data_IF_066070281749
#
_entry.id   IF_066070281749
#
_cell.length_a   1.000
_cell.length_b   1.000
_cell.length_c   1.000
_cell.angle_alpha   90.00
_cell.angle_beta   90.00
_cell.angle_gamma   90.00
#
_symmetry.space_group_name_H-M   'P 1'
#
loop_
_entity.id
_entity.type
_entity.pdbx_description
1 polymer ?
#
# COMPACT_ATOMS: atom_id res chain seq x y z
N UNK A 1 35.12 18.03 -1.21
CA UNK A 1 36.14 17.78 -0.28
C UNK A 1 35.83 17.04 0.80
N UNK A 2 37.03 16.15 1.37
CA UNK A 2 36.62 15.08 2.14
C UNK A 2 36.21 16.10 3.50
N UNK A 3 35.54 15.54 4.15
CA UNK A 3 34.94 16.06 5.80
C UNK A 3 36.29 16.02 7.04
N UNK A 4 37.63 15.32 6.74
CA UNK A 4 38.80 14.90 7.58
C UNK A 4 39.65 16.10 7.04
N UNK A 5 39.66 16.43 5.77
CA UNK A 5 40.32 17.84 4.91
C UNK A 5 39.74 19.09 5.41
N UNK A 6 38.68 19.24 5.45
CA UNK A 6 37.83 20.44 5.69
C UNK A 6 37.77 21.27 7.03
N UNK A 7 38.59 22.53 6.71
CA UNK A 7 38.79 23.26 7.69
C UNK A 7 37.41 23.29 8.95
N UNK A 8 36.16 23.42 8.16
CA UNK A 8 35.24 23.98 8.63
C UNK A 8 34.38 22.47 9.45
N UNK A 9 35.53 21.40 9.78
CA UNK A 9 34.66 20.55 9.88
C UNK A 9 36.20 19.75 11.11
N UNK A 10 37.38 20.67 11.54
CA UNK A 10 38.58 20.53 12.14
C UNK A 10 38.62 19.98 13.66
N UNK A 11 37.38 20.75 14.48
CA UNK A 11 36.86 20.81 15.51
C UNK A 11 35.97 19.49 16.02
N UNK A 12 35.77 18.91 14.90
CA UNK A 12 34.69 17.79 14.84
C UNK A 12 35.54 16.30 14.93
N UNK A 13 35.81 15.38 15.94
CA UNK A 13 36.82 14.49 15.56
C UNK A 13 35.82 13.16 14.57
N UNK A 14 36.54 13.07 14.14
CA UNK A 14 36.01 11.49 12.92
C UNK A 14 35.83 9.99 13.76
N UNK A 15 34.94 9.26 13.95
CA UNK A 15 34.60 8.43 14.44
C UNK A 15 35.04 7.56 14.12
N UNK A 16 35.60 6.27 13.85
CA UNK A 16 35.66 5.39 13.64
C UNK A 16 34.46 4.03 13.65
N UNK A 17 34.23 3.25 12.57
CA UNK A 17 32.86 2.24 13.12
C UNK A 17 33.75 1.05 13.91
N UNK A 18 33.50 0.59 15.20
CA UNK A 18 33.76 -0.31 16.13
C UNK A 18 33.07 -1.38 15.44
N UNK A 19 33.34 -2.24 14.76
CA UNK A 19 33.27 -3.63 14.37
C UNK A 19 33.79 -4.94 15.37
N UNK A 20 34.24 -4.21 16.19
CA UNK A 20 35.51 -5.30 16.94
C UNK A 20 36.56 -6.08 16.51
N UNK A 21 37.43 -6.88 16.88
CA UNK A 21 38.62 -7.29 17.23
C UNK A 21 38.52 -8.38 15.50
N UNK A 22 37.20 -9.03 15.38
CA UNK A 22 37.00 -10.14 14.70
C UNK A 22 35.63 -9.39 13.96
N UNK A 23 35.37 -8.54 13.12
CA UNK A 23 34.67 -8.01 12.67
C UNK A 23 33.59 -9.09 11.36
N UNK A 24 32.35 -9.65 11.55
CA UNK A 24 31.32 -10.45 10.70
C UNK A 24 30.59 -9.30 9.67
N UNK A 25 30.77 -9.89 8.87
CA UNK A 25 29.57 -9.55 7.76
C UNK A 25 30.18 -7.72 7.29
N UNK A 26 31.40 -7.79 7.61
CA UNK A 26 32.52 -6.59 7.49
C UNK A 26 31.95 -6.40 5.58
N UNK A 27 31.88 -4.61 5.65
CA UNK A 27 31.97 -4.29 4.22
C UNK A 27 33.19 -3.23 3.90
N UNK A 28 33.31 -3.99 2.70
CA UNK A 28 34.87 -2.90 2.54
C UNK A 28 34.35 -1.48 2.06
N UNK A 29 34.34 -0.42 2.33
CA UNK A 29 33.67 0.83 2.45
C UNK A 29 34.80 1.32 1.52
N UNK A 30 34.07 2.28 0.74
CA UNK A 30 34.87 3.49 0.14
C UNK A 30 35.42 4.36 0.82
N UNK A 31 36.94 5.22 0.82
CA UNK A 31 37.28 5.86 1.79
C UNK A 31 36.19 6.99 1.69
N UNK A 32 35.19 7.54 0.90
CA UNK A 32 34.13 8.72 0.74
C UNK A 32 33.56 7.85 2.12
N UNK A 33 32.89 6.90 1.57
CA UNK A 33 31.68 6.46 2.31
C UNK A 33 32.58 6.49 4.13
N UNK A 34 33.49 5.97 4.30
CA UNK A 34 34.13 5.99 5.74
C UNK A 34 34.16 7.02 5.81
N UNK A 35 34.65 8.78 5.28
CA UNK A 35 34.67 10.02 5.47
C UNK A 35 33.58 10.31 6.52
N UNK A 36 32.46 10.51 5.09
CA UNK A 36 31.18 10.77 5.33
C UNK A 36 30.86 9.97 6.65
N UNK A 37 30.74 9.07 6.90
CA UNK A 37 29.93 8.05 8.45
C UNK A 37 30.86 8.71 9.60
N UNK A 38 32.44 8.46 9.30
CA UNK A 38 33.18 8.85 10.69
C UNK A 38 32.73 10.34 11.13
N UNK A 39 32.74 11.13 9.96
CA UNK A 39 32.23 12.56 10.37
C UNK A 39 30.72 12.66 11.17
N UNK A 40 30.05 11.82 10.20
CA UNK A 40 28.54 11.95 11.10
C UNK A 40 28.43 11.08 12.34
N UNK A 41 28.83 9.79 12.85
CA UNK A 41 29.28 9.38 13.87
C UNK A 41 30.00 10.89 14.93
N UNK A 42 30.73 11.39 14.71
CA UNK A 42 31.56 12.24 15.78
C UNK A 42 30.49 13.30 15.95
N UNK A 43 29.63 13.90 15.01
CA UNK A 43 28.80 14.79 15.17
C UNK A 43 27.32 14.17 15.95
N UNK A 44 27.09 13.07 15.99
CA UNK A 44 26.06 12.25 16.75
C UNK A 44 26.81 11.77 18.35
N UNK A 45 27.97 11.49 18.43
CA UNK A 45 28.41 11.68 19.99
C UNK A 45 28.63 13.33 20.24
N UNK A 46 28.70 14.26 19.74
CA UNK A 46 28.63 15.70 20.47
C UNK A 46 26.86 16.19 20.37
N UNK A 47 26.09 15.29 19.76
CA UNK A 47 24.75 15.72 19.68
C UNK A 47 24.95 17.18 19.23
N UNK A 48 25.64 17.44 17.83
CA UNK A 48 25.57 19.24 17.65
C UNK A 48 24.29 19.10 16.96
N UNK A 49 23.65 20.34 16.68
CA UNK A 49 22.19 20.75 16.22
C UNK A 49 23.12 22.19 15.28
N UNK A 50 23.76 21.97 13.94
CA UNK A 50 23.54 23.25 13.30
C UNK A 50 23.48 23.12 11.69
N UNK A 51 23.61 24.25 11.07
CA UNK A 51 23.19 24.16 9.57
C UNK A 51 24.34 23.09 9.16
N UNK A 52 25.52 23.26 9.43
CA UNK A 52 26.87 22.29 8.92
C UNK A 52 26.21 20.69 9.26
N UNK A 53 25.68 20.38 10.19
CA UNK A 53 25.32 19.34 10.08
C UNK A 53 24.18 18.76 9.92
N UNK A 54 23.24 19.74 9.55
CA UNK A 54 21.80 19.04 8.35
C UNK A 54 22.29 19.25 6.87
N UNK A 55 23.85 20.23 6.86
CA UNK A 55 23.78 19.66 5.32
C UNK A 55 24.28 17.79 5.23
N UNK A 56 25.46 17.72 6.10
CA UNK A 56 26.18 16.52 6.48
C UNK A 56 25.16 15.37 6.06
N UNK A 57 23.99 15.35 6.56
CA UNK A 57 23.05 14.20 6.80
C UNK A 57 22.47 14.10 5.36
N UNK A 58 22.57 14.91 4.45
CA UNK A 58 22.47 14.95 2.94
C UNK A 58 23.41 14.36 2.69
N UNK A 59 24.52 14.24 3.04
CA UNK A 59 26.13 13.25 1.96
C UNK A 59 25.74 12.12 2.97
N UNK A 60 25.33 12.19 3.72
CA UNK A 60 25.00 10.19 4.37
C UNK A 60 23.65 9.92 3.97
N UNK A 61 22.83 10.48 3.91
CA UNK A 61 21.31 10.00 3.14
C UNK A 61 21.59 9.53 1.84
N UNK A 62 22.67 10.64 1.20
CA UNK A 62 22.96 10.01 -0.29
C UNK A 62 23.64 8.44 -0.39
N UNK A 63 24.52 8.64 0.40
CA UNK A 63 25.48 7.58 0.68
C UNK A 63 25.03 6.39 1.09
N UNK A 64 23.46 6.12 1.98
CA UNK A 64 23.24 5.14 2.55
C UNK A 64 21.61 5.70 2.87
N UNK A 65 20.47 6.17 1.51
CA UNK A 65 18.98 6.36 2.41
C UNK A 65 18.73 5.39 3.25
N UNK A 66 19.14 4.21 3.13
CA UNK A 66 18.05 3.23 4.40
C UNK A 66 19.08 3.04 6.02
N UNK A 67 19.73 4.33 5.92
CA UNK A 67 20.24 4.50 7.64
C UNK A 67 19.35 4.94 8.18
N UNK A 68 18.48 4.35 8.83
CA UNK A 68 17.62 5.53 9.57
C UNK A 68 17.82 6.41 10.57
N UNK A 69 18.72 6.34 11.16
CA UNK A 69 20.01 7.15 12.57
C UNK A 69 19.84 8.45 11.51
N UNK A 70 20.39 8.35 10.74
CA UNK A 70 20.58 9.84 9.92
C UNK A 70 19.04 10.51 9.46
N UNK A 71 18.22 9.99 9.74
CA UNK A 71 17.04 10.19 9.46
C UNK A 71 16.05 10.64 10.35
N UNK A 72 16.14 10.25 11.60
CA UNK A 72 16.07 10.52 12.69
C UNK A 72 16.87 11.76 13.36
N UNK A 73 18.14 11.69 12.99
CA UNK A 73 19.03 12.72 13.20
C UNK A 73 18.63 14.29 13.07
N UNK A 74 18.34 13.48 11.33
CA UNK A 74 18.01 15.24 10.67
C UNK A 74 16.64 15.63 11.23
N UNK A 75 15.72 14.92 11.40
CA UNK A 75 14.73 15.87 11.70
C UNK A 75 14.41 16.59 13.11
N UNK A 76 15.29 16.15 14.25
CA UNK A 76 15.73 16.50 15.14
C UNK A 76 16.88 17.96 15.10
N UNK A 77 17.36 17.84 14.25
CA UNK A 77 18.19 19.09 13.38
C UNK A 77 17.25 20.12 12.84
N UNK A 78 17.11 19.41 11.98
CA UNK A 78 15.84 20.53 11.52
C UNK A 78 14.71 21.00 12.75
N UNK A 79 14.08 20.16 13.50
CA UNK A 79 13.35 21.14 15.14
C UNK A 79 14.47 22.05 15.52
N UNK A 80 15.14 21.42 15.87
CA UNK A 80 16.49 22.47 16.84
C UNK A 80 16.56 24.06 16.36
N UNK A 81 16.72 23.51 14.72
CA UNK A 81 17.25 25.14 13.77
C UNK A 81 15.85 25.98 13.72
N UNK A 82 14.63 25.35 13.78
CA UNK A 82 13.23 26.01 13.54
C UNK A 82 13.55 26.16 11.60
N UNK A 83 14.13 25.10 11.24
CA UNK A 83 14.23 25.20 9.58
C UNK A 83 12.87 25.40 9.00
N UNK A 84 12.74 26.04 7.96
CA UNK A 84 11.55 26.30 6.85
C UNK A 84 11.28 24.38 6.76
N UNK A 85 10.30 23.77 7.50
CA UNK A 85 10.06 22.19 6.36
C UNK A 85 9.47 22.25 5.44
N UNK A 86 8.56 23.40 4.28
CA UNK A 86 8.68 22.97 2.94
C UNK A 86 9.74 22.51 1.99
N UNK A 87 10.51 23.19 2.13
CA UNK A 87 12.04 22.61 1.44
C UNK A 87 12.29 21.08 1.67
N UNK A 88 11.96 20.72 2.78
CA UNK A 88 12.21 19.28 3.27
C UNK A 88 11.26 17.96 2.71
N UNK A 89 9.81 19.01 2.65
CA UNK A 89 9.20 18.06 1.37
C UNK A 89 9.51 18.17 0.34
N UNK A 90 9.55 19.35 -0.57
CA UNK A 90 10.70 19.21 -2.01
C UNK A 90 11.63 18.22 -1.90
N UNK A 91 12.57 18.23 -0.22
CA UNK A 91 13.61 17.23 -0.95
C UNK A 91 13.32 15.50 -0.30
N UNK A 92 12.36 15.23 -0.04
CA UNK A 92 11.60 13.96 -0.03
C UNK A 92 10.51 13.86 -1.23
N UNK A 93 10.00 14.77 -1.81
CA UNK A 93 9.59 14.40 -3.16
C UNK A 93 10.70 13.96 -4.39
N UNK A 94 11.55 15.03 -4.17
CA UNK A 94 12.63 14.60 -5.33
C UNK A 94 13.49 13.41 -4.56
N UNK A 95 13.60 12.74 -3.55
CA UNK A 95 14.31 11.29 -3.11
C UNK A 95 13.52 9.89 -3.47
N UNK A 96 11.64 10.50 -2.94
CA UNK A 96 10.88 9.48 -3.34
C UNK A 96 11.01 8.93 -4.83
N UNK A 97 11.15 10.21 -5.56
CA UNK A 97 10.83 9.56 -7.17
C UNK A 97 12.11 9.07 -7.58
N UNK A 98 13.27 9.44 -6.93
CA UNK A 98 14.64 8.37 -7.43
C UNK A 98 14.28 6.84 -6.42
N UNK A 99 14.11 7.11 -5.14
CA UNK A 99 14.28 5.67 -4.53
C UNK A 99 12.76 5.57 -4.10
N UNK A 100 11.95 5.25 -4.75
CA UNK A 100 10.27 5.34 -4.24
C UNK A 100 9.85 3.58 -3.48
N UNK A 101 10.96 3.23 -3.31
CA UNK A 101 10.64 1.85 -2.86
C UNK A 101 11.69 1.52 -1.25
N UNK A 102 12.00 3.27 -0.59
CA UNK A 102 13.01 3.07 -0.13
C UNK A 102 11.90 3.29 2.02
N UNK A 103 11.47 2.94 2.88
CA UNK A 103 10.80 3.09 3.58
C UNK A 103 11.07 4.54 4.57
N UNK A 104 12.43 4.96 4.52
CA UNK A 104 12.74 6.03 5.36
C UNK A 104 12.43 7.38 4.88
N UNK A 105 12.62 7.02 3.86
CA UNK A 105 11.56 8.68 2.59
C UNK A 105 10.58 8.88 3.20
N UNK A 106 9.59 7.90 2.70
CA UNK A 106 8.08 7.75 3.54
C UNK A 106 7.78 7.74 4.85
N UNK A 107 8.31 7.63 5.33
CA UNK A 107 8.04 7.53 7.08
C UNK A 107 8.80 9.12 6.96
N UNK A 108 10.07 9.46 6.82
CA UNK A 108 10.45 11.06 7.18
C UNK A 108 9.36 12.08 6.49
N UNK A 109 8.77 12.19 5.34
CA UNK A 109 7.76 12.50 5.15
C UNK A 109 6.43 12.83 5.87
N UNK A 110 6.05 11.79 6.37
CA UNK A 110 4.89 11.77 7.51
C UNK A 110 5.35 12.57 8.81
N UNK A 111 7.04 12.21 8.80
CA UNK A 111 7.07 13.14 10.53
C UNK A 111 6.85 14.48 10.11
N UNK A 112 7.77 14.91 8.75
CA UNK A 112 7.54 16.51 8.54
C UNK A 112 6.57 17.13 8.88
N UNK A 113 5.30 16.40 7.28
CA UNK A 113 3.98 16.51 7.68
C UNK A 113 3.29 16.98 9.44
N UNK A 114 3.63 15.68 10.09
CA UNK A 114 3.33 15.45 11.31
C UNK A 114 3.89 16.83 12.42
N UNK A 115 5.04 17.23 11.99
CA UNK A 115 5.52 18.65 12.50
C UNK A 115 5.02 19.85 12.15
N UNK A 116 4.75 19.73 10.89
CA UNK A 116 4.17 21.14 10.57
C UNK A 116 2.64 21.32 10.51
N UNK A 117 1.63 20.19 11.03
CA UNK A 117 0.56 20.04 11.16
C UNK A 117 -0.59 20.43 9.94
N UNK A 118 0.51 19.93 8.97
CA UNK A 118 -0.24 20.27 7.05
C UNK A 118 0.05 18.85 6.30
N UNK A 119 -0.85 18.53 5.55
CA UNK A 119 -0.61 17.56 4.38
C UNK A 119 -1.22 17.67 3.29
N UNK A 120 -1.44 18.88 3.09
CA UNK A 120 -2.27 19.82 1.61
C UNK A 120 -1.51 19.58 0.73
N UNK A 121 -0.49 19.34 0.35
CA UNK A 121 0.17 18.55 -1.03
C UNK A 121 0.51 17.32 -1.26
N UNK A 122 0.31 16.44 -0.04
CA UNK A 122 0.51 14.90 -0.18
C UNK A 122 -0.77 14.37 -1.12
N UNK A 123 -1.93 14.58 -0.96
CA UNK A 123 -2.32 14.34 -2.45
C UNK A 123 -2.12 14.30 -3.97
N UNK A 124 -1.73 16.00 -4.03
CA UNK A 124 -1.12 15.66 -5.39
C UNK A 124 0.32 15.35 -5.41
N UNK A 125 0.91 15.06 -4.60
CA UNK A 125 2.75 14.54 -4.39
C UNK A 125 2.03 12.93 -4.38
N UNK A 126 1.33 12.35 -4.15
CA UNK A 126 1.05 10.73 -3.69
C UNK A 126 0.37 10.30 -4.97
N UNK A 127 -0.30 11.38 -5.83
CA UNK A 127 -0.64 10.85 -7.67
C UNK A 127 0.02 11.45 -8.47
N UNK A 128 1.14 12.09 -8.77
CA UNK A 128 2.40 11.78 -9.36
C UNK A 128 3.02 10.86 -8.90
N UNK A 129 3.27 10.14 -7.64
CA UNK A 129 3.78 9.00 -7.49
C UNK A 129 3.10 7.88 -8.08
N UNK A 130 1.88 7.48 -7.64
CA UNK A 130 0.70 6.35 -8.50
C UNK A 130 0.85 6.40 -9.66
N UNK A 131 1.09 7.82 -10.22
CA UNK A 131 0.97 7.84 -11.84
C UNK A 131 2.72 7.40 -12.62
N UNK A 132 3.42 7.54 -11.67
CA UNK A 132 5.03 6.84 -12.10
C UNK A 132 5.12 5.20 -12.28
N UNK A 133 3.97 4.84 -10.74
CA UNK A 133 3.96 3.27 -10.47
C UNK A 133 2.66 3.37 -9.50
N UNK A 134 1.79 3.11 -10.12
CA UNK A 134 0.37 2.77 -10.18
C UNK A 134 0.00 1.89 -8.93
N UNK A 135 0.89 0.71 -8.80
CA UNK A 135 0.86 -0.17 -7.62
C UNK A 135 1.63 -0.14 -6.47
N UNK A 136 2.36 1.41 -6.81
CA UNK A 136 3.57 1.82 -5.21
C UNK A 136 2.87 1.61 -4.46
N UNK A 137 3.44 0.57 -3.41
CA UNK A 137 2.46 0.52 -1.90
C UNK A 137 3.11 1.11 -0.83
N UNK A 138 3.64 2.05 -0.93
CA UNK A 138 4.27 3.06 -0.14
C UNK A 138 3.68 4.18 -0.64
N UNK A 139 3.40 4.45 -1.77
CA UNK A 139 2.65 6.03 -2.27
C UNK A 139 0.79 5.50 -1.89
N UNK A 140 0.23 4.36 -1.94
CA UNK A 140 -1.27 4.38 -1.56
C UNK A 140 -0.91 4.04 0.36
N UNK A 141 -0.20 3.64 0.52
CA UNK A 141 -0.14 3.37 2.37
C UNK A 141 0.00 5.13 3.06
N UNK A 142 1.19 5.91 2.07
CA UNK A 142 1.17 7.10 2.06
C UNK A 142 -0.27 8.62 2.35
N UNK A 143 -0.76 7.56 0.74
CA UNK A 143 -2.17 8.61 0.70
C UNK A 143 -3.16 8.65 1.69
N UNK A 144 -3.32 6.87 2.19
CA UNK A 144 -4.24 6.54 3.12
C UNK A 144 -4.02 7.02 4.56
N UNK A 145 -2.96 7.16 5.33
CA UNK A 145 -2.39 7.67 6.14
C UNK A 145 -2.49 9.44 6.32
N UNK A 146 -2.27 10.06 4.99
CA UNK A 146 -3.12 11.67 5.34
C UNK A 146 -4.05 12.14 4.98
N UNK A 147 -4.76 11.23 3.83
CA UNK A 147 -6.29 11.49 4.00
C UNK A 147 -6.78 11.33 5.60
N UNK A 148 -6.60 10.18 6.49
CA UNK A 148 -6.72 9.46 7.62
C UNK A 148 -6.64 10.80 8.77
N UNK A 149 -5.55 11.18 8.75
CA UNK A 149 -5.03 11.60 9.94
C UNK A 149 -4.87 13.39 9.87
N UNK A 150 -5.32 13.98 8.24
CA UNK A 150 -6.04 15.03 8.12
C UNK A 150 -7.15 15.43 7.47
N UNK A 151 -7.80 14.91 7.74
CA UNK A 151 -9.22 14.64 7.17
C UNK A 151 -9.47 14.92 5.65
N UNK A 152 -8.75 14.51 5.03
CA UNK A 152 -8.18 14.72 3.44
C UNK A 152 -9.15 14.11 2.77
N UNK A 153 -10.86 13.87 3.07
CA UNK A 153 -11.83 12.85 2.13
C UNK A 153 -12.42 13.14 0.99
N UNK A 154 -12.07 14.72 0.99
CA UNK A 154 -13.16 15.24 -0.15
C UNK A 154 -11.82 15.18 -1.63
N UNK A 155 -12.77 14.57 -2.55
CA UNK A 155 -12.26 14.54 -4.09
C UNK A 155 -11.72 13.20 -4.25
N UNK A 156 -11.47 11.62 -3.18
CA UNK A 156 -10.86 10.37 -2.77
C UNK A 156 -11.59 9.57 -3.72
N UNK A 157 -12.91 9.86 -3.87
CA UNK A 157 -13.60 8.79 -5.07
C UNK A 157 -13.32 8.88 -6.29
N UNK A 158 -13.66 10.54 -6.72
CA UNK A 158 -13.13 11.31 -7.72
C UNK A 158 -11.74 10.55 -8.48
N UNK A 159 -10.85 10.09 -7.51
CA UNK A 159 -9.50 9.57 -7.27
C UNK A 159 -9.40 8.69 -7.78
N UNK A 160 -10.07 7.50 -7.03
CA UNK A 160 -10.69 6.56 -7.13
C UNK A 160 -10.96 6.29 -8.60
N UNK A 161 -11.78 6.46 -9.13
CA UNK A 161 -12.22 6.24 -10.26
C UNK A 161 -12.02 6.91 -11.48
N UNK A 162 -11.48 7.55 -11.31
CA UNK A 162 -10.07 7.86 -12.53
C UNK A 162 -8.99 6.85 -12.33
N UNK A 163 -8.44 6.41 -11.09
CA UNK A 163 -7.50 4.83 -11.57
C UNK A 163 -8.32 3.79 -11.95
N UNK A 164 -9.09 3.41 -11.64
CA UNK A 164 -10.16 2.35 -12.21
C UNK A 164 -10.32 2.77 -13.07
N UNK A 165 -10.96 4.15 -13.98
CA UNK A 165 -11.26 3.91 -15.77
C UNK A 165 -9.72 3.99 -16.09
N UNK A 166 -8.16 3.96 -16.19
CA UNK A 166 -6.78 4.07 -16.41
C UNK A 166 -6.51 2.15 -16.46
N UNK A 167 -6.83 1.72 -15.22
CA UNK A 167 -6.96 0.63 -15.14
C UNK A 167 -7.97 -0.05 -14.33
N UNK A 168 -8.90 -0.77 -14.71
CA UNK A 168 -10.06 -1.27 -13.94
C UNK A 168 -8.87 -2.73 -12.75
N UNK A 169 -7.91 -3.39 -13.22
CA UNK A 169 -7.35 -4.56 -12.67
C UNK A 169 -6.40 -4.02 -11.23
N UNK A 170 -6.51 -2.38 -11.19
CA UNK A 170 -5.86 -2.09 -10.22
C UNK A 170 -6.25 -2.26 -8.68
N UNK A 171 -5.43 -3.46 -7.94
CA UNK A 171 -6.09 -3.57 -6.88
C UNK A 171 -5.78 -2.82 -5.83
N UNK A 172 -5.01 -2.12 -6.13
CA UNK A 172 -4.63 -0.85 -5.03
C UNK A 172 -5.54 0.19 -4.71
N UNK A 173 -5.97 0.54 -6.21
CA UNK A 173 -7.46 1.34 -6.41
C UNK A 173 -8.59 0.62 -5.76
N UNK A 174 -8.99 -0.80 -5.94
CA UNK A 174 -10.28 -0.88 -5.32
C UNK A 174 -10.34 -1.42 -3.75
N UNK A 175 -8.58 -1.53 -3.15
CA UNK A 175 -8.81 -1.01 -2.12
C UNK A 175 -8.89 -0.05 -1.40
N UNK A 176 -8.46 1.37 -2.13
CA UNK A 176 -8.21 2.60 -1.71
C UNK A 176 -9.52 3.19 -1.84
N UNK A 177 -10.53 2.43 -2.38
CA UNK A 177 -12.13 2.92 -2.55
C UNK A 177 -12.86 2.02 -1.51
N UNK A 178 -12.35 1.04 -0.95
CA UNK A 178 -13.00 0.01 0.05
C UNK A 178 -12.58 0.83 1.38
N UNK A 179 -11.29 1.29 1.44
CA UNK A 179 -10.90 2.31 2.32
C UNK A 179 -11.56 3.74 2.61
N UNK A 180 -11.91 4.05 1.51
CA UNK A 180 -12.42 5.94 1.65
C UNK A 180 -14.14 5.78 1.95
N UNK A 181 -14.53 4.63 1.61
CA UNK A 181 -16.21 4.24 1.52
C UNK A 181 -16.32 3.91 3.23
N UNK A 182 -15.50 3.17 3.67
CA UNK A 182 -15.45 2.05 5.47
C UNK A 182 -15.71 3.75 6.41
N UNK A 183 -14.61 4.48 5.97
CA UNK A 183 -14.35 5.69 6.90
C UNK A 183 -15.43 6.93 6.62
N UNK A 184 -15.85 6.98 5.50
CA UNK A 184 -16.52 7.97 5.34
C UNK A 184 -18.51 8.09 5.44
N UNK A 185 -18.79 6.91 5.79
CA UNK A 185 -19.69 6.47 5.79
C UNK A 185 -21.08 5.79 4.64
N UNK A 186 -20.04 5.88 3.37
CA UNK A 186 -20.60 5.02 2.23
C UNK A 186 -21.15 3.59 2.44
N UNK A 187 -20.51 2.94 3.44
CA UNK A 187 -20.91 1.46 3.28
C UNK A 187 -21.87 1.29 4.66
N UNK A 188 -22.42 2.71 5.34
CA UNK A 188 -23.00 2.04 6.83
C UNK A 188 -24.62 1.70 6.23
N UNK A 189 -25.39 2.18 6.02
CA UNK A 189 -26.71 1.94 5.32
C UNK A 189 -26.29 1.18 3.80
N UNK A 190 -27.54 0.04 3.90
CA UNK A 190 -27.87 -1.00 2.53
C UNK A 190 -28.08 0.27 1.40
N UNK A 191 -28.49 1.62 1.75
CA UNK A 191 -28.46 2.26 0.05
C UNK A 191 -27.23 2.31 -0.82
N UNK A 192 -25.81 2.65 -0.01
CA UNK A 192 -24.98 2.81 0.10
C UNK A 192 -23.95 1.78 -0.47
N UNK A 193 -24.60 0.31 0.11
CA UNK A 193 -24.10 -0.71 -0.12
C UNK A 193 -24.22 -1.27 -1.97
N UNK A 194 -25.52 -0.91 -2.01
CA UNK A 194 -26.32 -1.15 -3.10
C UNK A 194 -25.65 -0.81 -4.22
N UNK A 195 -25.41 0.52 -4.14
CA UNK A 195 -24.74 1.50 -5.47
C UNK A 195 -23.12 0.91 -5.52
N UNK A 196 -22.55 0.35 -4.49
CA UNK A 196 -20.87 0.05 -4.59
C UNK A 196 -21.54 -1.69 -5.24
N UNK A 197 -22.29 -2.11 -4.88
CA UNK A 197 -22.43 -3.65 -5.53
C UNK A 197 -23.17 -3.53 -7.05
N UNK A 198 -23.49 -2.35 -7.21
CA UNK A 198 -24.21 -1.88 -8.79
C UNK A 198 -22.90 -1.27 -9.65
N UNK A 199 -21.94 -0.75 -8.97
CA UNK A 199 -20.93 -0.71 -9.41
C UNK A 199 -19.52 -1.59 -9.92
N UNK A 200 -19.64 -2.35 -8.85
CA UNK A 200 -18.66 -3.72 -9.05
C UNK A 200 -19.61 -4.53 -10.42
N UNK A 201 -20.99 -4.74 -9.81
CA UNK A 201 -21.22 -5.64 -11.09
C UNK A 201 -20.74 -5.11 -12.51
N UNK A 202 -21.16 -3.72 -12.98
CA UNK A 202 -20.64 -2.98 -13.97
C UNK A 202 -19.16 -3.23 -14.35
N UNK A 203 -18.19 -2.79 -13.13
CA UNK A 203 -16.96 -3.21 -13.79
C UNK A 203 -16.50 -4.77 -14.01
N UNK A 204 -17.34 -5.50 -13.53
CA UNK A 204 -17.07 -7.27 -13.89
C UNK A 204 -17.75 -7.17 -15.46
N UNK A 205 -18.66 -6.20 -16.03
CA UNK A 205 -18.73 -6.37 -17.49
C UNK A 205 -17.67 -5.73 -17.94
N UNK A 206 -16.58 -4.74 -17.47
CA UNK A 206 -15.69 -4.54 -18.65
C UNK A 206 -14.54 -5.39 -18.55
N UNK A 207 -13.91 -6.43 -17.80
CA UNK A 207 -13.29 -7.31 -17.64
C UNK A 207 -13.68 -8.51 -16.62
N UNK A 208 -14.28 -9.63 -16.99
CA UNK A 208 -14.68 -11.09 -16.38
C UNK A 208 -14.16 -11.43 -15.49
N UNK A 209 -12.83 -11.71 -16.21
CA UNK A 209 -11.33 -12.55 -15.52
C UNK A 209 -10.74 -11.51 -14.38
N UNK A 210 -11.71 -10.30 -14.58
CA UNK A 210 -10.11 -9.24 -13.59
C UNK A 210 -11.49 -10.26 -12.08
N UNK A 211 -9.93 -10.48 -11.03
CA UNK A 211 -10.31 -10.93 -9.78
C UNK A 211 -11.14 -10.15 -8.94
N UNK A 212 -9.84 -8.84 -9.31
CA UNK A 212 -10.02 -7.51 -7.98
C UNK A 212 -11.56 -7.07 -7.67
N UNK A 213 -12.98 -6.64 -8.66
CA UNK A 213 -14.09 -6.57 -8.45
C UNK A 213 -14.74 -7.60 -7.93
N UNK A 214 -14.65 -8.82 -8.31
CA UNK A 214 -15.38 -9.71 -7.56
C UNK A 214 -14.83 -10.03 -6.21
N UNK A 215 -13.57 -10.12 -5.91
CA UNK A 215 -13.22 -9.82 -4.32
C UNK A 215 -14.31 -8.54 -3.55
N UNK A 216 -13.40 -7.85 -4.23
CA UNK A 216 -15.12 -6.17 -3.86
C UNK A 216 -16.11 -6.59 -3.62
N UNK A 217 -16.59 -7.19 -4.57
CA UNK A 217 -18.19 -7.80 -4.43
C UNK A 217 -18.50 -8.74 -3.19
N UNK A 218 -17.68 -9.20 -2.72
CA UNK A 218 -17.87 -10.38 -2.20
C UNK A 218 -17.43 -9.93 -0.32
N UNK A 219 -16.89 -8.65 -0.36
CA UNK A 219 -16.47 -8.24 0.75
C UNK A 219 -17.93 -7.20 0.59
N UNK A 220 -18.45 -6.89 -0.09
CA UNK A 220 -19.68 -6.01 -0.13
C UNK A 220 -20.64 -6.22 0.68
N UNK A 221 -20.90 -7.74 0.30
CA UNK A 221 -22.41 -8.48 0.33
C UNK A 221 -22.06 -9.38 1.95
N UNK A 222 -20.63 -9.37 2.10
CA UNK A 222 -20.42 -10.29 3.70
C UNK A 222 -21.55 -9.89 4.67
N UNK A 223 -21.75 -10.70 5.54
CA UNK A 223 -22.84 -10.41 6.34
C UNK A 223 -24.35 -9.23 5.72
N UNK A 224 -24.46 -9.38 4.41
CA UNK A 224 -25.49 -8.84 3.49
C UNK A 224 -25.96 -9.87 2.59
N UNK A 225 -25.85 -11.39 2.83
CA UNK A 225 -25.63 -12.18 1.42
C UNK A 225 -27.49 -12.31 1.26
N UNK A 226 -28.13 -12.47 2.51
CA UNK A 226 -29.87 -12.70 1.67
C UNK A 226 -30.30 -11.19 1.29
N UNK A 227 -29.55 -10.17 1.44
CA UNK A 227 -30.12 -9.20 0.22
C UNK A 227 -29.84 -9.02 -0.52
N UNK A 228 -28.69 -9.35 -0.82
CA UNK A 228 -27.86 -9.05 -2.40
C UNK A 228 -27.86 -10.34 -3.40
N UNK A 229 -28.41 -11.62 -2.55
CA UNK A 229 -28.35 -12.69 -3.60
C UNK A 229 -28.51 -13.49 -4.38
N UNK A 230 -29.76 -12.23 -4.80
CA UNK A 230 -30.96 -12.64 -6.27
C UNK A 230 -29.95 -12.09 -7.00
N UNK A 231 -29.64 -10.60 -7.34
CA UNK A 231 -28.81 -9.63 -8.41
C UNK A 231 -27.53 -10.45 -8.05
N UNK A 232 -26.75 -10.92 -7.04
CA UNK A 232 -25.35 -11.59 -7.44
C UNK A 232 -25.44 -12.45 -8.29
N UNK A 233 -26.77 -13.17 -7.73
CA UNK A 233 -25.89 -14.96 -8.33
C UNK A 233 -26.83 -14.92 -10.18
N UNK A 234 -27.86 -13.88 -10.64
CA UNK A 234 -28.20 -13.87 -11.52
C UNK A 234 -26.81 -13.24 -12.29
N UNK A 235 -26.74 -12.32 -11.87
CA UNK A 235 -25.05 -11.57 -12.62
C UNK A 235 -24.16 -12.66 -12.83
N UNK A 236 -23.73 -13.84 -11.91
CA UNK A 236 -22.68 -14.91 -11.82
C UNK A 236 -23.01 -16.07 -12.79
N UNK A 237 -24.57 -16.41 -12.74
CA UNK A 237 -24.52 -17.20 -13.83
C UNK A 237 -25.42 -16.39 -15.27
N UNK A 238 -24.89 -15.48 -15.55
CA UNK A 238 -25.19 -14.86 -16.77
C UNK A 238 -23.61 -14.97 -17.46
N UNK A 239 -23.15 -14.28 -16.39
CA UNK A 239 -21.30 -14.74 -16.85
C UNK A 239 -20.92 -15.76 -16.75
N UNK A 240 -21.44 -17.12 -16.84
CA UNK A 240 -21.10 -18.63 -16.86
C UNK A 240 -21.46 -19.29 -17.92
N UNK A 241 -22.70 -18.28 -18.32
CA UNK A 241 -23.49 -19.13 -19.40
C UNK A 241 -22.64 -18.24 -20.79
N UNK A 242 -22.13 -17.26 -20.71
CA UNK A 242 -20.95 -16.32 -21.69
C UNK A 242 -19.72 -16.80 -21.82
N UNK A 243 -19.50 -17.38 -20.48
CA UNK A 243 -18.12 -17.30 -20.56
C UNK A 243 -17.89 -18.31 -19.17
N UNK A 244 -18.15 -19.70 -19.27
CA UNK A 244 -17.97 -20.79 -18.71
C UNK A 244 -16.94 -20.94 -17.43
N UNK A 245 -15.99 -20.46 -18.21
CA UNK A 245 -14.48 -20.71 -17.51
C UNK A 245 -13.95 -19.94 -16.85
N UNK A 246 -14.97 -18.77 -16.42
CA UNK A 246 -14.74 -17.61 -15.18
C UNK A 246 -15.21 -18.16 -13.94
N UNK A 247 -13.72 -18.45 -13.81
CA UNK A 247 -13.83 -19.04 -12.14
C UNK A 247 -14.17 -18.48 -10.88
N UNK A 248 -14.22 -16.88 -11.02
CA UNK A 248 -14.25 -16.20 -10.25
C UNK A 248 -16.17 -16.47 -9.61
N UNK A 249 -16.75 -16.45 -11.07
CA UNK A 249 -18.31 -16.29 -10.98
C UNK A 249 -18.50 -17.84 -10.27
N UNK A 250 -18.08 -19.15 -10.96
CA UNK A 250 -18.44 -19.77 -10.68
C UNK A 250 -18.14 -20.25 -8.45
N UNK A 251 -16.75 -19.72 -8.63
CA UNK A 251 -16.36 -19.59 -7.23
C UNK A 251 -17.68 -18.57 -6.05
N UNK A 252 -18.09 -17.69 -6.59
CA UNK A 252 -18.73 -16.59 -5.69
C UNK A 252 -20.27 -17.59 -5.82
N UNK A 253 -20.59 -17.89 -6.60
CA UNK A 253 -22.18 -18.76 -6.73
C UNK A 253 -21.98 -20.24 -5.73
N UNK A 254 -20.45 -20.59 -5.95
CA UNK A 254 -20.52 -22.03 -4.76
C UNK A 254 -20.58 -21.06 -3.43
N UNK A 255 -19.97 -20.26 -3.57
CA UNK A 255 -20.21 -19.55 -1.69
C UNK A 255 -21.80 -19.42 -1.28
N UNK A 256 -23.08 -18.63 -2.57
CA UNK A 256 -23.73 -18.15 -2.25
C UNK A 256 -24.45 -19.95 -2.05
N UNK A 257 -24.77 -20.46 -2.37
CA UNK A 257 -25.53 -21.87 -2.49
C UNK A 257 -25.13 -22.83 -1.54
N UNK A 258 -23.42 -22.73 -0.89
CA UNK A 258 -23.00 -23.31 0.28
C UNK A 258 -23.52 -22.62 1.30
N UNK A 259 -24.55 -21.26 1.36
CA UNK A 259 -25.01 -20.65 2.45
C UNK A 259 -26.70 -20.70 2.71
N UNK A 260 -27.14 -20.81 1.32
CA UNK A 260 -28.83 -21.47 0.68
C UNK A 260 -28.78 -22.78 1.76
N UNK A 261 -27.84 -23.44 1.93
CA UNK A 261 -28.07 -24.81 2.67
C UNK A 261 -29.53 -25.96 2.55
N UNK A 262 -29.94 -25.57 0.77
CA UNK A 262 -31.04 -26.57 0.64
C UNK A 262 -30.10 -27.59 0.01
N UNK A 263 -31.35 -28.89 -0.22
CA UNK A 263 -30.84 -29.52 -0.78
C UNK A 263 -30.39 -29.60 -2.92
N UNK A 264 -31.05 -28.57 -3.32
CA UNK A 264 -31.01 -28.34 -4.94
C UNK A 264 -29.82 -27.21 -4.74
N UNK A 265 -29.39 -26.44 -3.73
CA UNK A 265 -28.34 -25.55 -3.83
C UNK A 265 -27.36 -26.14 -3.15
N UNK A 266 -26.93 -27.02 -2.22
CA UNK A 266 -25.73 -27.91 -1.99
C UNK A 266 -25.41 -28.68 -3.52
N UNK A 267 -26.91 -29.15 -4.25
CA UNK A 267 -26.13 -29.75 -5.42
C UNK A 267 -25.54 -29.04 -6.47
N UNK A 268 -26.06 -27.56 -6.55
CA UNK A 268 -25.48 -26.84 -7.66
C UNK A 268 -24.12 -26.52 -7.22
N UNK A 269 -24.07 -26.27 -5.61
CA UNK A 269 -22.58 -25.70 -5.65
C UNK A 269 -21.58 -27.46 -5.31
N UNK A 270 -22.62 -28.39 -5.48
CA UNK A 270 -21.07 -29.59 -6.02
C UNK A 270 -20.93 -29.73 -6.91
N UNK A 271 -21.45 -29.28 -8.10
CA UNK A 271 -21.44 -29.47 -9.45
C UNK A 271 -20.56 -28.28 -9.74
N UNK A 272 -20.99 -27.25 -9.39
CA UNK A 272 -19.77 -25.82 -9.88
C UNK A 272 -18.50 -26.36 -9.26
N UNK A 273 -18.13 -27.09 -8.02
CA UNK A 273 -16.86 -27.45 -7.33
C UNK A 273 -15.84 -28.37 -7.95
N UNK A 274 -16.60 -29.12 -8.65
CA UNK A 274 -15.84 -30.40 -9.47
C UNK A 274 -15.85 -30.07 -10.46
N UNK A 275 -16.51 -28.97 -11.48
CA UNK A 275 -16.20 -27.89 -12.37
C UNK A 275 -14.59 -27.41 -12.13
N UNK A 276 -14.91 -26.99 -10.97
CA UNK A 276 -13.55 -25.74 -10.60
C UNK A 276 -12.60 -26.54 -10.61
N UNK A 277 -12.31 -27.76 -9.75
CA UNK A 277 -11.41 -28.67 -9.54
C UNK A 277 -10.80 -29.50 -10.78
N UNK A 278 -11.56 -29.75 -11.27
CA UNK A 278 -11.31 -30.96 -12.79
C UNK A 278 -10.81 -30.19 -13.58
N UNK A 279 -11.41 -28.84 -14.33
CA UNK A 279 -11.69 -28.92 -14.97
C UNK A 279 -11.00 -26.83 -15.34
N UNK A 280 -11.25 -26.25 -14.99
CA UNK A 280 -10.92 -24.14 -15.26
C UNK A 280 -9.89 -23.83 -13.70
N UNK A 281 -10.15 -24.27 -12.32
CA UNK A 281 -9.37 -23.93 -11.73
C UNK A 281 -8.34 -24.86 -10.99
N UNK A 282 -7.72 -25.72 -11.82
CA UNK A 282 -6.95 -26.54 -11.08
C UNK A 282 -5.59 -26.65 -10.38
N UNK A 283 -5.28 -25.45 -10.31
CA UNK A 283 -4.37 -24.98 -9.33
C UNK A 283 -5.11 -25.30 -7.97
N UNK A 284 -5.95 -24.85 -7.83
CA UNK A 284 -6.50 -24.47 -6.39
C UNK A 284 -7.65 -26.32 -6.27
N UNK A 285 -7.18 -27.21 -7.22
CA UNK A 285 -7.88 -28.45 -7.14
C UNK A 285 -7.97 -29.03 -5.57
N UNK A 286 -6.77 -28.89 -4.82
CA UNK A 286 -6.75 -29.40 -3.38
C UNK A 286 -7.38 -28.34 -2.45
N UNK A 287 -8.04 -27.29 -2.81
CA UNK A 287 -8.94 -26.20 -2.17
C UNK A 287 -10.51 -26.56 -2.44
N UNK A 288 -10.53 -27.01 -4.10
CA UNK A 288 -11.97 -27.68 -3.43
C UNK A 288 -11.96 -28.92 -3.46
N UNK A 289 -11.04 -29.74 -3.55
CA UNK A 289 -11.35 -30.89 -2.71
C UNK A 289 -11.60 -30.63 -0.98
N UNK A 290 -11.61 -29.85 -0.50
CA UNK A 290 -11.45 -29.29 0.79
C UNK A 290 -12.70 -28.76 0.75
N UNK A 291 -13.22 -27.52 -0.02
CA UNK A 291 -14.58 -27.37 -0.10
C UNK A 291 -15.47 -28.31 -0.19
N UNK A 292 -15.80 -29.42 -0.81
CA UNK A 292 -16.67 -30.46 -1.69
C UNK A 292 -16.57 -31.57 -0.13
N UNK A 293 -15.91 -31.39 0.64
CA UNK A 293 -16.03 -31.96 2.25
C UNK A 293 -16.52 -31.38 3.02
N UNK A 294 -16.47 -30.12 3.06
CA UNK A 294 -17.64 -29.16 3.90
C UNK A 294 -18.91 -28.83 3.45
N UNK A 295 -19.07 -28.99 2.47
CA UNK A 295 -20.96 -29.07 1.52
C UNK A 295 -21.61 -30.10 2.19
N UNK A 296 -20.74 -31.56 2.33
CA UNK A 296 -21.19 -32.29 2.75
C UNK A 296 -21.93 -32.86 4.09
N UNK A 297 -21.33 -31.51 4.72
CA UNK A 297 -21.59 -31.73 6.33
C UNK A 297 -22.67 -30.75 6.91
N UNK A 298 -22.99 -30.08 5.84
CA UNK A 298 -24.09 -29.26 6.18
C UNK A 298 -25.80 -29.02 5.80
N UNK A 299 -25.68 -30.34 5.05
CA UNK A 299 -26.45 -31.08 4.40
C UNK A 299 -26.70 -32.66 5.73
#
# INVERSE_FOLDING_TARGET
MRYSEDPAWADVVKVPQDDGPDPIVSIAYSSEFTDVMDCFRGVLKLNEYSERTLALTLDVIDANPANYTVWYFRRRVLEALGSDLREELQFTADMAMQNPKNYQIWHHRREICDMMKDASEEKEFCAMAIDGDSKNYHAWAHRQWAVKSFGLWDGEIEFVDKMLLDDVRNNSAWNHRWFVLSNTSGLAAIEGRQREVEYALEKIDVAVHNESPWNYLRGLVRGHEATFAVQVKEKAQAVLETTPDCIFAAALLVDFYAKEGTDESVEKANQLVETLMNDTDKVRSAYWQFRLSTLKRRS
#
